data_IF_700203398535
#
_entry.id   IF_700203398535
#
_cell.length_a   1.000
_cell.length_b   1.000
_cell.length_c   1.000
_cell.angle_alpha   90.00
_cell.angle_beta   90.00
_cell.angle_gamma   90.00
#
_symmetry.space_group_name_H-M   'P 1'
#
loop_
_entity.id
_entity.type
_entity.pdbx_description
1 polymer ?
#
# COMPACT_ATOMS: atom_id res chain seq x y z
N UNK A 1 -48.32 -11.19 -17.18
CA UNK A 1 -46.87 -10.50 -17.39
C UNK A 1 -45.77 -10.79 -16.15
N UNK A 2 -46.42 -10.55 -14.95
CA UNK A 2 -45.84 -10.58 -13.49
C UNK A 2 -45.04 -11.51 -13.33
N UNK A 3 -44.73 -12.31 -13.93
CA UNK A 3 -43.23 -13.33 -13.36
C UNK A 3 -42.06 -13.80 -14.17
N UNK A 4 -42.65 -12.87 -15.29
CA UNK A 4 -40.93 -13.11 -16.49
C UNK A 4 -40.60 -11.75 -15.52
N UNK A 5 -41.40 -10.80 -15.40
CA UNK A 5 -40.70 -9.19 -14.40
C UNK A 5 -39.84 -9.93 -13.40
N UNK A 6 -40.49 -10.20 -12.65
CA UNK A 6 -39.81 -10.73 -11.05
C UNK A 6 -38.52 -11.50 -11.50
N UNK A 7 -38.43 -12.38 -12.65
CA UNK A 7 -36.88 -13.35 -12.92
C UNK A 7 -36.41 -12.67 -13.35
N UNK A 8 -36.39 -11.58 -14.16
CA UNK A 8 -35.28 -10.46 -15.06
C UNK A 8 -34.77 -9.65 -13.73
N UNK A 9 -35.34 -9.39 -12.65
CA UNK A 9 -35.17 -8.42 -11.51
C UNK A 9 -34.36 -8.89 -10.58
N UNK A 10 -35.08 -10.50 -10.36
CA UNK A 10 -34.29 -11.38 -9.29
C UNK A 10 -32.61 -11.05 -10.12
N UNK A 11 -32.72 -12.13 -11.93
CA UNK A 11 -31.24 -12.17 -12.08
C UNK A 11 -30.37 -11.08 -11.60
N UNK A 12 -31.30 -9.79 -12.61
CA UNK A 12 -29.96 -8.75 -12.62
C UNK A 12 -29.61 -8.55 -11.03
N UNK A 13 -30.18 -8.50 -9.82
CA UNK A 13 -30.00 -8.41 -8.45
C UNK A 13 -28.92 -9.57 -7.90
N UNK A 14 -29.55 -10.46 -8.51
CA UNK A 14 -27.82 -11.81 -8.44
C UNK A 14 -26.99 -11.26 -9.20
N UNK A 15 -27.00 -10.95 -10.45
CA UNK A 15 -25.41 -10.43 -10.98
C UNK A 15 -25.11 -9.16 -10.16
N UNK A 16 -25.76 -8.31 -9.67
CA UNK A 16 -24.87 -7.13 -8.44
C UNK A 16 -24.20 -7.55 -7.69
N UNK A 17 -25.22 -8.86 -6.70
CA UNK A 17 -24.59 -9.56 -5.59
C UNK A 17 -23.24 -10.06 -6.28
N UNK A 18 -23.39 -10.99 -7.06
CA UNK A 18 -21.66 -11.62 -7.33
C UNK A 18 -20.71 -10.60 -7.98
N UNK A 19 -20.95 -9.77 -8.66
CA UNK A 19 -20.14 -8.57 -8.93
C UNK A 19 -19.66 -7.89 -7.61
N UNK A 20 -20.37 -7.83 -7.06
CA UNK A 20 -20.23 -7.03 -5.05
C UNK A 20 -18.93 -7.58 -3.97
N UNK A 21 -19.43 -9.14 -4.68
CA UNK A 21 -18.73 -10.30 -3.71
C UNK A 21 -17.28 -10.28 -4.16
N UNK A 22 -17.25 -10.30 -5.32
CA UNK A 22 -15.80 -10.61 -6.50
C UNK A 22 -15.08 -9.05 -5.99
N UNK A 23 -15.82 -7.92 -6.14
CA UNK A 23 -14.80 -6.30 -5.74
C UNK A 23 -14.49 -6.73 -4.39
N UNK A 24 -14.82 -7.19 -3.65
CA UNK A 24 -14.95 -7.19 -1.95
C UNK A 24 -13.56 -7.91 -1.72
N UNK A 25 -13.65 -9.20 -2.39
CA UNK A 25 -12.48 -10.36 -2.19
C UNK A 25 -11.12 -9.41 -3.40
N UNK A 26 -10.93 -8.97 -4.38
CA UNK A 26 -10.01 -8.26 -5.15
C UNK A 26 -9.64 -6.82 -4.02
N UNK A 27 -10.73 -6.30 -3.11
CA UNK A 27 -10.03 -5.42 -2.04
C UNK A 27 -9.68 -6.05 -1.26
N UNK A 28 -9.83 -7.19 -0.46
CA UNK A 28 -8.66 -7.74 0.56
C UNK A 28 -7.84 -8.41 0.06
N UNK A 29 -7.93 -9.17 -1.11
CA UNK A 29 -6.39 -9.03 -1.33
C UNK A 29 -5.56 -8.10 -1.87
N UNK A 30 -5.87 -7.22 -2.17
CA UNK A 30 -5.13 -6.10 -2.51
C UNK A 30 -4.53 -5.10 -0.81
N UNK A 31 -5.38 -5.36 0.32
CA UNK A 31 -5.16 -5.09 1.83
C UNK A 31 -4.04 -6.26 1.84
N UNK A 32 -4.63 -7.00 1.95
CA UNK A 32 -3.19 -8.05 2.29
C UNK A 32 -1.56 -7.55 1.53
N UNK A 33 -1.93 -7.66 0.45
CA UNK A 33 0.06 -7.30 -0.30
C UNK A 33 0.09 -5.74 0.47
N UNK A 34 -1.08 -4.92 0.61
CA UNK A 34 -0.34 -3.40 1.69
C UNK A 34 -0.14 -3.68 2.45
N UNK A 35 -0.29 -4.62 3.23
CA UNK A 35 -0.11 -4.77 4.65
C UNK A 35 1.34 -5.34 4.51
N UNK A 36 1.60 -6.72 4.05
CA UNK A 36 3.22 -7.31 3.49
C UNK A 36 3.48 -6.43 3.00
N UNK A 37 3.87 -5.04 2.92
CA UNK A 37 4.62 -4.23 2.18
C UNK A 37 5.29 -3.21 3.40
N UNK A 38 4.25 -2.98 4.28
CA UNK A 38 4.77 -2.65 5.52
C UNK A 38 5.87 -3.42 6.92
N UNK A 39 6.02 -2.91 7.67
CA UNK A 39 7.57 -3.36 8.72
C UNK A 39 6.24 -4.19 9.23
N UNK A 40 7.05 -5.57 9.32
CA UNK A 40 5.81 -6.13 10.87
C UNK A 40 6.63 -6.22 12.41
N UNK A 41 7.44 -5.54 12.31
CA UNK A 41 7.85 -5.25 13.60
C UNK A 41 8.52 -4.01 13.40
N UNK A 42 8.79 -3.59 14.90
CA UNK A 42 9.81 -2.16 14.66
C UNK A 42 11.31 -2.89 14.82
N UNK A 43 12.48 -1.71 14.42
CA UNK A 43 13.75 -2.72 14.41
C UNK A 43 14.41 -2.12 15.83
N UNK A 44 15.36 -3.36 16.11
CA UNK A 44 15.92 -2.80 17.53
C UNK A 44 17.21 -1.71 17.08
N UNK A 45 17.27 -0.94 18.44
CA UNK A 45 18.42 -0.03 17.69
C UNK A 45 18.86 0.17 18.99
N UNK A 46 19.89 -0.11 19.69
CA UNK A 46 20.71 0.21 20.66
C UNK A 46 20.92 2.03 20.95
N UNK A 47 19.82 1.75 22.40
CA UNK A 47 19.50 3.14 23.11
C UNK A 47 18.89 4.03 22.57
N UNK A 48 17.87 3.58 21.65
CA UNK A 48 16.32 4.13 21.14
C UNK A 48 15.36 3.15 21.53
N UNK A 49 14.06 3.16 21.75
CA UNK A 49 12.77 2.65 21.99
C UNK A 49 12.28 2.97 20.69
N UNK A 50 11.68 1.88 19.65
CA UNK A 50 10.66 2.18 18.22
C UNK A 50 9.71 1.74 18.56
N UNK A 51 8.74 2.48 17.91
CA UNK A 51 7.09 2.02 18.47
C UNK A 51 6.45 2.48 16.82
N UNK A 52 5.87 1.72 16.56
CA UNK A 52 5.11 1.97 15.60
C UNK A 52 3.56 1.57 15.44
N UNK A 53 2.62 2.22 14.60
CA UNK A 53 1.12 2.23 14.67
C UNK A 53 0.46 2.64 13.06
N UNK A 54 -0.31 1.52 12.57
CA UNK A 54 -0.82 1.64 11.28
C UNK A 54 -2.44 1.66 11.80
N UNK A 55 -3.42 2.11 11.01
CA UNK A 55 -4.69 1.81 10.71
C UNK A 55 -5.55 2.90 9.51
N UNK A 56 -5.49 2.30 8.21
CA UNK A 56 -6.02 2.77 7.56
C UNK A 56 -7.62 3.21 7.63
N UNK A 57 -7.83 4.26 7.31
CA UNK A 57 -9.20 5.18 7.28
C UNK A 57 -10.24 4.28 6.32
N UNK A 58 -10.18 3.51 5.39
CA UNK A 58 -10.88 2.19 4.69
C UNK A 58 -10.47 1.11 5.23
N UNK A 59 -10.74 -0.01 4.29
CA UNK A 59 -9.58 -1.10 3.79
C UNK A 59 -8.47 -1.39 3.48
N UNK A 60 -8.12 0.01 2.53
CA UNK A 60 -6.64 0.11 1.70
C UNK A 60 -6.59 1.61 2.50
N UNK A 61 -5.28 1.73 2.49
CA UNK A 61 -4.98 2.88 2.99
C UNK A 61 -3.80 3.79 2.08
N UNK A 62 -3.96 4.94 2.13
CA UNK A 62 -2.57 5.92 1.07
C UNK A 62 -0.98 6.10 1.91
N UNK A 63 -0.63 5.67 3.25
CA UNK A 63 0.27 6.05 3.59
C UNK A 63 1.01 4.51 3.66
N UNK A 64 2.07 5.08 3.72
CA UNK A 64 3.05 4.16 3.41
C UNK A 64 4.36 4.47 4.64
N UNK A 65 4.73 3.23 5.26
CA UNK A 65 5.93 3.72 5.67
C UNK A 65 6.89 2.67 5.88
N UNK A 66 8.67 2.24 6.04
CA UNK A 66 9.15 1.56 6.34
C UNK A 66 10.98 1.86 7.05
N UNK A 67 11.09 0.92 7.48
CA UNK A 67 12.52 0.34 8.08
C UNK A 67 13.45 -0.19 7.30
N UNK A 68 14.67 0.85 6.99
CA UNK A 68 15.59 0.17 6.01
C UNK A 68 16.71 0.68 6.55
N UNK A 69 17.42 -0.92 6.60
CA UNK A 69 19.00 -1.25 7.09
C UNK A 69 19.83 -0.21 5.89
N UNK A 70 20.78 0.77 6.01
CA UNK A 70 21.51 0.95 5.15
C UNK A 70 23.07 0.87 5.30
N UNK A 71 23.19 -0.27 5.89
CA UNK A 71 24.94 -0.87 6.94
C UNK A 71 24.68 -1.10 8.08
N UNK A 72 25.42 -0.95 8.57
CA UNK A 72 26.00 -1.45 9.96
C UNK A 72 25.42 -0.53 11.38
N UNK A 73 25.75 0.62 11.38
CA UNK A 73 24.99 1.56 11.85
C UNK A 73 23.74 2.97 11.54
N UNK A 74 23.25 2.32 10.24
CA UNK A 74 22.33 3.54 9.59
C UNK A 74 21.46 2.81 9.14
N UNK A 75 19.98 3.43 10.01
CA UNK A 75 18.44 3.22 9.78
C UNK A 75 17.94 4.19 8.65
N UNK A 76 17.48 4.31 7.69
CA UNK A 76 16.15 5.23 7.48
C UNK A 76 14.92 4.39 7.63
N UNK A 77 14.71 5.65 7.86
CA UNK A 77 12.58 5.96 8.43
C UNK A 77 12.13 6.22 7.15
N UNK A 78 11.14 6.24 6.96
CA UNK A 78 10.52 6.56 5.65
C UNK A 78 8.97 6.14 5.76
N UNK A 79 8.48 7.67 5.76
CA UNK A 79 7.26 7.94 6.13
C UNK A 79 6.80 8.58 4.50
N UNK A 80 5.33 8.16 4.13
CA UNK A 80 5.43 8.96 2.74
C UNK A 80 3.97 8.95 2.76
N UNK A 81 2.78 9.71 2.44
CA UNK A 81 1.09 9.57 1.99
C UNK A 81 1.37 9.80 0.49
N UNK A 82 0.50 8.43 -0.25
CA UNK A 82 0.21 8.42 -1.36
C UNK A 82 -1.15 8.91 -1.61
N UNK A 83 -0.94 9.55 -2.70
CA UNK A 83 -1.95 10.43 -3.48
C UNK A 83 -3.19 9.05 -4.23
N UNK A 84 -4.36 9.08 -3.28
CA UNK A 84 -5.07 8.16 -4.07
C UNK A 84 -6.35 8.02 -2.82
N UNK A 85 -6.91 6.15 -3.04
CA UNK A 85 -7.59 5.93 -2.02
C UNK A 85 -7.80 4.40 -2.84
N UNK A 86 -7.84 3.34 -1.86
CA UNK A 86 -8.50 1.96 -2.48
C UNK A 86 -7.13 1.12 -3.19
N UNK A 87 -7.84 0.68 -4.32
CA UNK A 87 -6.60 -0.53 -4.76
C UNK A 87 -5.21 -0.08 -5.50
N UNK A 88 -5.39 1.61 -6.45
CA UNK A 88 -4.90 1.95 -7.04
C UNK A 88 -3.80 2.85 -6.21
N UNK A 89 -3.72 3.40 -5.02
CA UNK A 89 -2.98 3.64 -4.07
C UNK A 89 -2.04 2.00 -3.50
N UNK A 90 -3.02 1.44 -3.13
CA UNK A 90 -2.24 -0.21 -2.81
C UNK A 90 -1.10 -0.18 -4.30
N UNK A 91 -1.02 -0.17 -4.93
CA UNK A 91 -0.43 -0.45 -6.22
C UNK A 91 0.61 0.55 -6.52
N UNK A 92 0.23 1.47 -6.16
CA UNK A 92 1.46 3.21 -6.54
C UNK A 92 2.38 3.03 -5.21
N UNK A 93 1.96 2.35 -3.93
CA UNK A 93 2.31 2.54 -2.79
C UNK A 93 3.13 0.91 -2.90
N UNK A 94 3.42 0.13 -3.88
CA UNK A 94 3.85 -0.92 -4.06
C UNK A 94 5.06 -0.60 -4.83
N UNK A 95 5.22 0.33 -5.70
CA UNK A 95 6.05 0.75 -6.66
C UNK A 95 6.89 1.99 -5.94
N UNK A 96 6.34 2.44 -5.08
CA UNK A 96 6.99 3.26 -3.87
C UNK A 96 8.22 2.72 -3.00
N UNK A 97 7.56 1.53 -2.52
CA UNK A 97 8.51 0.60 -1.65
C UNK A 97 9.34 0.39 -1.99
N UNK A 98 9.23 -0.42 -3.82
CA UNK A 98 10.46 -1.05 -4.42
C UNK A 98 11.64 -0.11 -4.92
N UNK A 99 11.01 1.65 -5.02
CA UNK A 99 11.44 2.46 -5.53
C UNK A 99 12.52 3.12 -4.31
N UNK A 100 12.12 3.59 -3.64
CA UNK A 100 12.82 3.71 -1.96
C UNK A 100 13.64 2.80 -1.50
N UNK A 101 13.76 1.40 -1.61
CA UNK A 101 14.47 0.86 -1.40
C UNK A 101 15.82 0.63 -2.01
N UNK A 102 15.35 0.54 -3.65
CA UNK A 102 16.50 0.45 -4.82
C UNK A 102 17.32 2.19 -4.64
N UNK A 103 16.51 3.11 -4.44
CA UNK A 103 17.07 4.45 -4.42
C UNK A 103 18.12 4.63 -3.31
N UNK A 104 17.67 4.42 -2.02
CA UNK A 104 18.26 4.03 -0.91
C UNK A 104 19.66 3.63 -0.54
N UNK A 105 19.47 2.17 -1.48
CA UNK A 105 20.86 0.99 -1.16
C UNK A 105 21.86 1.73 -2.45
N UNK A 106 21.54 2.69 -3.68
CA UNK A 106 22.73 2.86 -4.44
C UNK A 106 22.84 4.16 -3.98
N UNK A 107 22.14 5.19 -3.23
CA UNK A 107 22.82 6.60 -3.07
C UNK A 107 22.68 7.03 -1.39
N UNK A 108 23.51 7.01 -1.00
CA UNK A 108 24.10 7.29 0.69
C UNK A 108 23.60 8.90 1.09
N UNK A 109 23.30 9.36 0.33
CA UNK A 109 22.86 10.93 0.53
C UNK A 109 21.19 11.22 0.49
N UNK A 110 20.45 11.42 1.38
CA UNK A 110 18.95 11.36 1.41
C UNK A 110 18.63 12.18 0.27
N UNK A 111 18.71 13.61 0.25
CA UNK A 111 18.75 14.48 -0.74
C UNK A 111 18.32 14.09 -2.36
N UNK A 112 19.39 13.50 -2.63
CA UNK A 112 19.79 13.12 -4.03
C UNK A 112 19.25 11.77 -4.40
N UNK A 113 18.75 10.71 -3.21
CA UNK A 113 17.91 9.50 -3.07
C UNK A 113 16.27 10.25 -3.60
N UNK A 114 16.06 11.11 -2.71
CA UNK A 114 14.91 11.48 -2.86
C UNK A 114 14.62 12.40 -4.46
N UNK A 115 15.39 12.99 -4.94
CA UNK A 115 15.94 13.45 -6.20
C UNK A 115 15.73 12.49 -6.78
N UNK A 116 16.58 11.26 -6.65
CA UNK A 116 16.37 10.64 -8.14
C UNK A 116 14.96 8.97 -7.69
N UNK A 117 14.55 9.40 -7.00
CA UNK A 117 12.60 8.63 -6.52
C UNK A 117 12.07 9.75 -7.23
N UNK A 118 11.58 10.81 -6.80
CA UNK A 118 11.17 11.61 -7.59
C UNK A 118 11.02 12.11 -9.22
N UNK A 119 12.13 11.47 -9.85
CA UNK A 119 12.65 11.62 -11.00
C UNK A 119 12.25 9.96 -12.01
N UNK A 120 12.04 8.91 -11.25
CA UNK A 120 11.51 8.19 -11.44
C UNK A 120 10.05 7.67 -11.58
N UNK A 121 8.98 8.88 -10.76
CA UNK A 121 8.07 8.78 -10.89
C UNK A 121 7.37 9.37 -11.78
N UNK A 122 8.05 10.55 -12.24
CA UNK A 122 7.30 11.65 -13.10
C UNK A 122 8.02 10.95 -14.50
N UNK A 123 8.35 9.93 -15.33
CA UNK A 123 8.33 9.44 -16.19
C UNK A 123 7.34 8.77 -16.86
#
# INVERSE_FOLDING_TARGET
>A
TGQAGKAVEQATAHDEKVAQEQFKRDLELANRVQQGLLPSVPPEIKGFEVFDFYEAAHQIGGDYFSYIPLGENRLAVVLADVSGKGVSAALVMAALSADVRYTLAIEADVAKAVTLLNSSFMR
#
